data_IF_854494661948
#
_entry.id   IF_854494661948
#
_cell.length_a   1.000
_cell.length_b   1.000
_cell.length_c   1.000
_cell.angle_alpha   90.00
_cell.angle_beta   90.00
_cell.angle_gamma   90.00
#
_symmetry.space_group_name_H-M   'P 1'
#
loop_
_entity.id
_entity.type
_entity.pdbx_description
1 polymer ?
#
# COMPACT_ATOMS: atom_id res chain seq x y z
N UNK A 1 10.43 -10.79 15.12
CA UNK A 1 10.90 -12.02 14.91
C UNK A 1 10.33 -13.09 15.89
N UNK A 2 10.52 -12.83 17.33
CA UNK A 2 9.67 -13.46 18.24
C UNK A 2 7.84 -13.89 17.79
N UNK A 3 7.53 -13.18 16.94
CA UNK A 3 6.23 -13.93 16.67
C UNK A 3 5.66 -14.88 15.91
N UNK A 4 7.08 -14.71 14.81
CA UNK A 4 7.24 -16.17 13.47
C UNK A 4 7.46 -17.56 14.40
N UNK A 5 8.36 -17.21 15.30
CA UNK A 5 9.02 -18.33 16.15
C UNK A 5 7.28 -18.69 16.97
N UNK A 6 6.78 -17.73 17.87
CA UNK A 6 5.65 -18.64 18.08
C UNK A 6 4.87 -18.98 17.16
N UNK A 7 4.72 -18.98 16.16
CA UNK A 7 3.84 -19.59 15.36
C UNK A 7 3.95 -20.85 14.40
N UNK A 8 5.37 -21.00 14.95
CA UNK A 8 6.34 -22.03 14.25
C UNK A 8 6.74 -22.14 12.38
N UNK A 9 6.86 -20.84 12.30
CA UNK A 9 7.35 -20.73 10.82
C UNK A 9 8.35 -20.63 10.54
N UNK A 10 9.01 -21.48 9.64
CA UNK A 10 10.30 -21.25 9.51
C UNK A 10 10.69 -20.10 8.72
N UNK A 11 12.24 -19.63 8.85
CA UNK A 11 12.49 -18.22 8.83
C UNK A 11 13.96 -17.95 7.64
N UNK A 12 13.93 -17.56 6.44
CA UNK A 12 14.57 -18.04 5.85
C UNK A 12 15.20 -16.25 5.70
N UNK A 13 16.37 -16.09 6.21
CA UNK A 13 16.96 -14.54 6.07
C UNK A 13 17.63 -14.26 4.82
N UNK A 14 17.28 -12.82 4.46
CA UNK A 14 18.07 -12.91 3.03
C UNK A 14 17.05 -11.39 2.46
N UNK A 15 17.78 -10.76 1.46
CA UNK A 15 17.05 -9.70 0.93
C UNK A 15 17.16 -9.70 -0.76
N UNK A 16 15.93 -8.73 -0.94
CA UNK A 16 15.42 -8.55 -2.50
C UNK A 16 16.95 -8.42 -3.47
N UNK A 17 18.26 -7.83 -3.29
CA UNK A 17 19.29 -7.39 -3.52
C UNK A 17 20.10 -8.63 -3.68
N UNK A 18 20.05 -9.74 -2.84
CA UNK A 18 21.00 -10.94 -3.08
C UNK A 18 20.12 -12.00 -3.00
N UNK A 19 20.66 -12.21 -4.70
CA UNK A 19 20.06 -13.46 -5.47
C UNK A 19 20.20 -14.75 -4.85
N UNK A 20 21.45 -15.09 -4.33
CA UNK A 20 21.35 -16.66 -3.35
C UNK A 20 20.75 -16.26 -2.13
N UNK A 21 20.27 -15.17 -1.17
CA UNK A 21 19.05 -15.46 -0.35
C UNK A 21 17.95 -15.89 -1.30
N UNK A 22 17.62 -15.34 -2.37
CA UNK A 22 16.47 -15.36 -3.08
C UNK A 22 15.87 -16.85 -3.38
N UNK A 23 17.49 -17.12 -3.69
CA UNK A 23 16.93 -18.84 -4.56
C UNK A 23 17.13 -19.70 -3.22
N UNK A 24 17.72 -19.56 -2.25
CA UNK A 24 17.14 -20.58 -0.55
C UNK A 24 15.49 -20.18 -0.62
N UNK A 25 14.72 -19.29 -0.35
CA UNK A 25 13.91 -18.81 -0.09
C UNK A 25 12.75 -19.45 -0.60
N UNK A 26 13.40 -19.34 -2.05
CA UNK A 26 12.31 -19.82 -3.30
C UNK A 26 12.30 -21.23 -3.36
N UNK A 27 13.12 -21.93 -3.02
CA UNK A 27 13.56 -23.94 -2.87
C UNK A 27 12.11 -24.41 -2.09
N UNK A 28 11.51 -25.39 -2.93
CA UNK A 28 10.35 -26.19 -2.68
C UNK A 28 8.99 -25.01 -2.55
N UNK A 29 9.22 -23.73 -2.70
CA UNK A 29 7.77 -22.89 -2.45
C UNK A 29 7.04 -22.68 -3.56
N UNK A 30 5.48 -23.55 -2.99
CA UNK A 30 5.09 -23.68 -4.28
C UNK A 30 3.74 -22.63 -4.21
N UNK A 31 3.41 -21.83 -3.17
CA UNK A 31 2.79 -20.76 -2.98
C UNK A 31 3.76 -19.48 -2.68
N UNK A 32 3.96 -18.23 -3.23
CA UNK A 32 4.53 -17.30 -2.86
C UNK A 32 3.55 -15.72 -2.68
N UNK A 33 3.51 -15.01 -1.44
CA UNK A 33 2.94 -13.91 -1.12
C UNK A 33 4.13 -13.13 -1.66
N UNK A 34 4.23 -11.94 -2.79
CA UNK A 34 5.40 -10.75 -2.75
C UNK A 34 4.54 -9.55 -1.62
N UNK A 35 5.34 -9.14 -0.95
CA UNK A 35 5.06 -7.87 0.21
C UNK A 35 6.19 -7.38 0.11
N UNK A 36 7.48 -7.83 0.06
CA UNK A 36 8.60 -7.07 0.18
C UNK A 36 9.02 -5.79 -0.91
N UNK A 37 9.01 -4.50 -0.64
CA UNK A 37 9.00 -3.45 -1.02
C UNK A 37 9.56 -2.14 -0.28
N UNK A 38 10.96 -1.88 -0.89
CA UNK A 38 11.33 -0.56 -0.40
C UNK A 38 9.92 0.57 -0.39
N UNK A 39 9.21 1.16 0.46
CA UNK A 39 8.49 1.99 0.86
C UNK A 39 8.97 3.74 1.18
N UNK A 40 8.18 4.48 0.58
CA UNK A 40 8.54 6.21 1.05
C UNK A 40 8.15 7.34 0.09
N UNK A 41 8.12 8.42 0.00
CA UNK A 41 7.81 9.24 -0.48
C UNK A 41 8.97 10.40 -0.57
N UNK A 42 10.42 9.91 -0.13
CA UNK A 42 11.59 10.49 -1.24
C UNK A 42 12.80 9.93 -1.13
N UNK A 43 13.53 10.13 -1.83
CA UNK A 43 14.75 8.99 -2.72
C UNK A 43 15.26 9.24 -3.51
N UNK A 44 16.28 9.11 -3.52
CA UNK A 44 17.00 8.44 -4.90
C UNK A 44 16.07 7.44 -5.58
N UNK A 45 15.95 7.40 -6.94
CA UNK A 45 14.57 6.45 -7.71
C UNK A 45 15.47 5.30 -7.69
N UNK A 46 16.59 5.40 -8.20
CA UNK A 46 17.85 3.94 -8.31
C UNK A 46 17.60 3.43 -7.00
N UNK A 47 17.85 3.62 -5.97
CA UNK A 47 17.25 2.81 -4.74
C UNK A 47 16.03 2.34 -4.66
N UNK A 48 14.77 2.84 -5.15
CA UNK A 48 13.75 2.55 -5.39
C UNK A 48 13.47 1.01 -6.37
N UNK A 49 14.09 1.39 -7.69
CA UNK A 49 14.32 0.69 -8.42
C UNK A 49 15.22 -0.71 -8.45
N UNK A 50 16.12 -0.90 -7.51
CA UNK A 50 17.01 -1.61 -6.92
C UNK A 50 16.35 -2.66 -6.01
N UNK A 51 15.33 -2.31 -5.46
CA UNK A 51 14.90 -3.31 -4.46
C UNK A 51 13.33 -3.45 -5.10
N UNK A 52 12.29 -2.54 -6.11
CA UNK A 52 11.33 -2.95 -6.30
C UNK A 52 10.99 -3.39 -7.73
N UNK A 53 12.24 -3.56 -8.15
CA UNK A 53 12.27 -3.83 -9.55
C UNK A 53 13.43 -5.08 -10.20
N UNK A 54 14.72 -4.44 -9.54
CA UNK A 54 15.46 -5.47 -10.06
C UNK A 54 15.44 -6.52 -8.61
N UNK A 55 15.60 -6.32 -7.70
CA UNK A 55 15.06 -7.62 -6.43
C UNK A 55 13.75 -8.33 -7.01
N UNK A 56 12.78 -7.61 -7.27
CA UNK A 56 11.27 -8.40 -8.23
C UNK A 56 12.08 -9.26 -9.01
N UNK A 57 12.35 -9.17 -10.28
CA UNK A 57 13.07 -9.83 -11.11
C UNK A 57 13.68 -10.62 -10.66
N UNK A 58 14.68 -10.71 -10.04
CA UNK A 58 15.75 -11.60 -9.09
C UNK A 58 14.89 -12.86 -8.71
N UNK A 59 13.81 -12.36 -7.86
CA UNK A 59 12.68 -13.23 -7.05
C UNK A 59 11.85 -14.36 -8.05
N UNK A 60 11.69 -13.27 -9.29
CA UNK A 60 11.06 -13.75 -10.32
C UNK A 60 11.95 -15.15 -10.84
N UNK A 61 12.67 -15.12 -10.78
CA UNK A 61 13.82 -15.93 -11.80
C UNK A 61 14.24 -16.93 -10.75
N UNK A 62 14.51 -16.67 -9.24
CA UNK A 62 14.46 -17.87 -8.62
C UNK A 62 13.62 -18.93 -8.17
N UNK A 63 12.15 -18.38 -8.17
CA UNK A 63 10.89 -19.20 -8.07
C UNK A 63 10.16 -19.53 -9.83
N UNK A 64 10.97 -19.31 -10.82
CA UNK A 64 10.68 -20.03 -11.89
C UNK A 64 12.12 -21.18 -11.90
N UNK A 65 12.79 -20.76 -11.43
CA UNK A 65 13.95 -21.75 -11.71
C UNK A 65 14.05 -23.16 -10.22
N UNK A 66 13.48 -22.66 -9.63
CA UNK A 66 12.83 -23.84 -8.77
C UNK A 66 11.54 -24.77 -9.21
N UNK A 67 10.73 -23.86 -10.39
CA UNK A 67 9.98 -25.23 -11.33
C UNK A 67 8.90 -26.11 -10.34
N UNK A 68 8.73 -25.52 -9.11
CA UNK A 68 7.76 -25.88 -8.30
C UNK A 68 6.67 -25.11 -8.21
N UNK A 69 6.50 -24.02 -8.62
CA UNK A 69 5.63 -22.38 -8.23
C UNK A 69 3.93 -23.08 -8.69
N UNK A 70 3.14 -22.88 -7.92
CA UNK A 70 1.82 -22.98 -8.33
C UNK A 70 0.80 -21.67 -8.09
N UNK A 71 1.28 -20.67 -7.54
CA UNK A 71 0.89 -19.12 -7.55
C UNK A 71 1.72 -18.53 -7.18
N UNK A 72 1.89 -17.20 -7.50
CA UNK A 72 2.75 -16.05 -7.53
C UNK A 72 1.54 -14.47 -6.72
N UNK A 73 1.37 -14.35 -5.82
CA UNK A 73 0.59 -13.17 -5.46
C UNK A 73 1.68 -11.96 -5.21
N UNK A 74 1.48 -10.89 -6.37
CA UNK A 74 2.24 -9.43 -6.30
C UNK A 74 1.72 -8.35 -5.95
N UNK A 75 1.96 -8.09 -4.45
CA UNK A 75 1.12 -6.82 -4.11
C UNK A 75 1.57 -5.63 -4.40
N UNK A 76 0.71 -4.95 -5.17
CA UNK A 76 0.87 -3.72 -6.50
C UNK A 76 0.27 -2.53 -4.72
N UNK A 77 -0.47 -1.86 -5.13
CA UNK A 77 -0.79 -0.51 -4.87
C UNK A 77 -2.04 0.27 -5.82
N UNK A 78 -2.88 0.63 -4.97
CA UNK A 78 -4.12 1.96 -5.53
C UNK A 78 -3.06 2.70 -6.33
N UNK A 79 -1.67 3.22 -5.61
CA UNK A 79 -1.03 4.42 -5.84
C UNK A 79 -0.44 4.35 -7.60
N UNK A 80 -0.70 3.26 -8.04
CA UNK A 80 -0.22 3.13 -9.28
C UNK A 80 -0.79 3.77 -10.90
N UNK A 81 -2.49 4.39 -9.88
CA UNK A 81 -3.04 5.23 -10.96
C UNK A 81 -2.44 6.69 -10.58
N UNK A 82 -2.93 7.63 -11.86
CA UNK A 82 -2.44 9.03 -11.87
C UNK A 82 -2.94 9.36 -10.70
N UNK A 83 -2.06 10.68 -10.48
CA UNK A 83 -2.32 11.37 -9.10
C UNK A 83 -3.23 12.52 -9.52
N UNK A 84 -4.72 12.35 -9.93
CA UNK A 84 -6.13 12.84 -9.43
C UNK A 84 -6.97 12.08 -8.88
N UNK A 85 -8.21 13.06 -9.14
CA UNK A 85 -9.48 12.68 -8.34
C UNK A 85 -10.02 11.55 -8.81
N UNK A 86 -10.51 10.42 -8.10
CA UNK A 86 -11.06 9.36 -8.75
C UNK A 86 -12.27 9.19 -8.37
N UNK A 87 -13.16 8.75 -9.29
CA UNK A 87 -14.73 8.42 -9.12
C UNK A 87 -14.89 6.54 -9.35
N UNK A 88 -15.05 6.07 -8.46
CA UNK A 88 -14.86 4.40 -9.17
C UNK A 88 -14.21 3.97 -10.46
N UNK A 89 -12.87 4.27 -10.02
CA UNK A 89 -12.17 3.95 -10.86
C UNK A 89 -11.47 2.33 -10.79
N UNK A 90 -11.72 1.59 -12.00
CA UNK A 90 -11.57 0.32 -12.04
C UNK A 90 -10.20 -0.13 -12.45
N UNK A 91 -10.15 -1.17 -12.75
CA UNK A 91 -8.53 -1.99 -13.95
C UNK A 91 -8.75 -1.87 -14.86
N UNK A 92 -9.89 -1.44 -15.61
CA UNK A 92 -9.50 -1.16 -17.29
C UNK A 92 -8.48 -0.03 -16.96
N UNK A 93 -8.32 1.08 -15.86
CA UNK A 93 -7.88 1.84 -16.15
C UNK A 93 -6.15 1.77 -16.28
N UNK A 94 -5.54 2.18 -16.93
CA UNK A 94 -3.88 1.44 -17.14
C UNK A 94 -3.15 2.69 -16.12
N UNK A 95 -2.58 1.62 -15.25
CA UNK A 95 -1.35 2.59 -14.59
C UNK A 95 -0.48 3.75 -15.28
N UNK A 96 -0.45 5.10 -14.63
CA UNK A 96 0.46 5.83 -15.07
C UNK A 96 1.92 5.78 -14.64
N UNK A 97 2.81 6.18 -15.47
CA UNK A 97 4.09 6.74 -15.15
C UNK A 97 4.23 8.13 -14.74
N UNK A 98 3.62 9.13 -15.34
CA UNK A 98 3.96 10.50 -14.94
C UNK A 98 3.45 10.67 -13.97
N UNK A 99 4.29 11.83 -13.25
CA UNK A 99 4.26 12.43 -11.65
C UNK A 99 3.93 12.03 -10.87
N UNK A 100 4.77 10.77 -10.62
CA UNK A 100 4.94 9.95 -9.52
C UNK A 100 6.02 10.07 -8.92
N UNK A 101 6.40 9.82 -7.81
CA UNK A 101 6.89 9.54 -7.00
C UNK A 101 7.74 8.40 -6.99
N UNK A 102 9.20 7.96 -6.63
CA UNK A 102 9.96 6.85 -6.63
C UNK A 102 8.93 5.61 -6.08
N UNK A 103 8.29 5.39 -5.20
CA UNK A 103 7.66 4.42 -4.46
C UNK A 103 6.30 3.86 -5.69
N UNK A 104 5.81 4.86 -6.23
CA UNK A 104 4.50 4.62 -7.07
C UNK A 104 4.93 4.25 -8.22
N UNK A 105 5.97 5.14 -9.00
CA UNK A 105 6.64 4.57 -10.01
C UNK A 105 7.09 3.06 -10.46
N UNK A 106 7.83 3.10 -9.25
CA UNK A 106 8.30 1.42 -9.51
C UNK A 106 7.39 0.71 -9.10
N UNK A 107 6.48 0.91 -8.24
CA UNK A 107 5.15 -0.12 -8.10
C UNK A 107 4.55 -0.30 -9.88
N UNK A 108 4.77 0.90 -10.22
CA UNK A 108 4.23 0.35 -12.13
C UNK A 108 5.07 -0.34 -12.55
N UNK A 109 6.67 -0.12 -12.53
CA UNK A 109 7.61 -0.81 -13.23
C UNK A 109 7.44 -2.68 -12.79
N UNK A 110 7.26 -2.56 -11.60
CA UNK A 110 7.01 -3.66 -11.10
C UNK A 110 5.72 -4.93 -11.55
N UNK A 111 4.65 -3.90 -11.91
CA UNK A 111 3.07 -4.33 -12.10
C UNK A 111 3.58 -5.32 -13.78
N UNK A 112 4.41 -4.07 -14.83
CA UNK A 112 4.50 -4.43 -15.63
C UNK A 112 5.76 -5.60 -15.76
N UNK A 113 6.65 -5.46 -15.27
CA UNK A 113 7.64 -6.74 -14.98
C UNK A 113 6.76 -8.24 -14.62
N UNK A 114 5.88 -7.96 -13.57
CA UNK A 114 4.93 -9.38 -13.49
C UNK A 114 4.05 -9.59 -14.85
N UNK A 115 3.60 -8.85 -14.73
CA UNK A 115 2.55 -9.00 -16.18
C UNK A 115 3.53 -9.34 -17.59
N UNK A 116 4.70 -8.97 -17.88
CA UNK A 116 5.39 -9.47 -18.83
C UNK A 116 5.71 -10.83 -18.49
N UNK A 117 6.22 -11.32 -17.17
CA UNK A 117 6.55 -12.81 -16.88
C UNK A 117 5.19 -14.04 -17.18
N UNK A 118 3.81 -12.76 -16.63
CA UNK A 118 2.63 -13.81 -17.44
C UNK A 118 2.92 -14.20 -18.35
N UNK A 119 2.88 -13.22 -19.57
CA UNK A 119 3.18 -13.58 -21.07
C UNK A 119 4.20 -14.29 -21.30
N UNK A 120 5.49 -14.37 -20.93
CA UNK A 120 6.05 -14.80 -22.21
C UNK A 120 6.85 -15.83 -21.22
N UNK A 121 6.64 -16.17 -19.68
CA UNK A 121 6.97 -17.40 -19.01
C UNK A 121 6.20 -18.31 -18.54
N UNK A 122 5.05 -17.71 -19.17
CA UNK A 122 3.51 -18.56 -18.10
C UNK A 122 3.37 -18.20 -16.64
N UNK A 123 4.19 -17.50 -16.18
CA UNK A 123 4.44 -17.17 -14.52
C UNK A 123 3.13 -17.22 -14.37
N UNK A 124 2.41 -18.22 -12.86
CA UNK A 124 1.47 -18.45 -12.91
C UNK A 124 0.90 -16.99 -11.58
N UNK A 125 0.73 -15.96 -12.19
CA UNK A 125 0.62 -14.73 -11.10
C UNK A 125 -0.63 -13.96 -11.19
N UNK A 126 -1.17 -13.34 -9.69
CA UNK A 126 -2.14 -12.65 -9.51
C UNK A 126 -1.56 -11.71 -9.14
N UNK A 127 -2.10 -10.08 -9.82
CA UNK A 127 -1.93 -8.55 -8.86
C UNK A 127 -2.62 -8.29 -8.43
N UNK A 128 -2.27 -7.78 -7.09
CA UNK A 128 -3.27 -7.29 -5.95
C UNK A 128 -2.71 -6.21 -5.85
N UNK A 129 -4.17 -4.94 -5.71
CA UNK A 129 -3.91 -3.68 -5.67
C UNK A 129 -4.37 -2.65 -4.53
N UNK A 130 -3.77 -3.44 -3.10
CA UNK A 130 -4.60 -2.49 -2.11
C UNK A 130 -4.48 -0.95 -2.06
N UNK A 131 -5.51 -0.24 -1.60
CA UNK A 131 -5.70 0.92 -0.95
C UNK A 131 -4.62 1.08 0.04
N UNK A 132 -4.81 2.11 0.78
CA UNK A 132 -4.19 2.47 2.32
C UNK A 132 -4.12 1.31 3.67
N UNK A 133 -3.38 0.80 3.44
CA UNK A 133 -3.58 -0.25 4.22
C UNK A 133 -3.43 0.18 6.09
N UNK A 134 -4.04 -0.31 6.80
CA UNK A 134 -4.23 0.38 8.14
C UNK A 134 -4.89 -1.24 8.56
N UNK A 135 -4.29 -1.02 10.28
CA UNK A 135 -4.90 -2.59 11.00
C UNK A 135 -3.89 -2.31 12.20
N UNK A 136 -3.78 -3.48 13.18
CA UNK A 136 -2.40 -3.67 14.15
C UNK A 136 -1.44 -4.15 13.62
N UNK A 137 -0.10 -3.45 14.50
CA UNK A 137 0.80 -3.56 13.69
C UNK A 137 1.29 -2.29 12.89
N UNK A 138 0.36 -1.79 12.78
CA UNK A 138 1.20 -0.10 11.57
C UNK A 138 2.09 0.28 12.19
N UNK A 139 3.29 0.59 11.26
CA UNK A 139 4.58 0.77 11.74
C UNK A 139 4.72 2.40 10.69
N UNK A 140 3.93 2.58 10.24
CA UNK A 140 4.45 3.85 9.11
C UNK A 140 3.56 4.92 9.36
N UNK A 141 2.38 4.94 9.13
CA UNK A 141 0.91 5.88 8.97
C UNK A 141 0.29 6.15 10.47
N UNK A 142 -0.11 5.53 11.18
CA UNK A 142 -0.92 5.80 12.25
C UNK A 142 -0.59 6.12 13.14
N UNK A 143 1.28 5.63 13.53
CA UNK A 143 1.56 6.05 14.72
C UNK A 143 2.13 7.27 14.78
N UNK A 144 2.81 8.03 13.13
CA UNK A 144 2.55 9.38 12.67
C UNK A 144 1.89 10.40 12.94
N UNK A 145 0.11 9.77 12.75
CA UNK A 145 -0.57 10.03 12.54
C UNK A 145 -1.53 10.57 14.18
N UNK A 146 -1.18 9.70 14.98
CA UNK A 146 -1.18 9.47 16.50
C UNK A 146 -0.76 10.68 16.91
N UNK A 147 0.22 10.48 17.11
CA UNK A 147 1.42 11.60 17.73
C UNK A 147 1.39 13.07 17.38
N UNK A 148 0.63 13.49 15.83
CA UNK A 148 0.42 14.96 15.50
C UNK A 148 -1.10 14.72 16.28
N UNK A 149 -2.00 14.04 16.37
CA UNK A 149 -3.14 14.55 16.38
C UNK A 149 -3.03 15.08 18.37
N UNK A 150 -2.60 13.93 18.88
CA UNK A 150 -1.66 14.07 20.24
C UNK A 150 -1.20 15.89 20.40
N UNK A 151 -0.35 16.13 19.21
CA UNK A 151 0.14 17.53 19.53
C UNK A 151 -0.82 18.48 18.66
N UNK A 152 -2.27 18.19 18.21
CA UNK A 152 -2.91 19.16 17.91
C UNK A 152 -2.73 20.12 16.60
N UNK A 153 -1.63 19.09 15.64
CA UNK A 153 -0.94 19.87 14.54
C UNK A 153 -1.50 19.07 13.32
N UNK A 154 -2.65 18.09 13.01
CA UNK A 154 -3.51 18.27 11.97
C UNK A 154 -4.57 18.74 11.67
N UNK A 155 -4.32 18.83 10.54
CA UNK A 155 -5.05 19.54 9.56
C UNK A 155 -5.83 18.98 8.60
N UNK A 156 -6.83 19.61 8.18
CA UNK A 156 -7.91 18.90 7.16
C UNK A 156 -7.50 19.94 5.71
N UNK A 157 -7.32 19.19 4.37
CA UNK A 157 -6.95 19.81 2.87
C UNK A 157 -8.11 19.90 2.52
N UNK A 158 -9.09 20.95 1.97
CA UNK A 158 -9.95 21.28 1.52
C UNK A 158 -11.12 21.24 2.86
N UNK A 159 -12.51 20.46 2.44
CA UNK A 159 -13.26 20.07 3.39
C UNK A 159 -13.52 18.86 4.34
N UNK A 160 -11.73 17.98 3.13
CA UNK A 160 -12.09 16.81 4.08
C UNK A 160 -12.65 15.75 3.43
N UNK A 161 -13.53 16.02 2.86
CA UNK A 161 -14.58 14.53 2.29
C UNK A 161 -14.30 14.39 1.26
N UNK A 162 -13.47 14.12 1.27
CA UNK A 162 -12.79 13.82 -0.61
C UNK A 162 -12.71 11.81 0.33
N UNK A 163 -12.71 11.47 -0.63
CA UNK A 163 -12.82 9.60 -0.22
C UNK A 163 -11.41 8.91 0.31
N UNK A 164 -11.15 8.37 0.88
CA UNK A 164 -9.85 7.21 1.25
C UNK A 164 -10.53 5.97 0.86
N UNK A 165 -8.85 5.50 0.39
CA UNK A 165 -9.19 4.23 -0.18
C UNK A 165 -8.53 3.32 0.75
N UNK A 166 -9.28 2.97 2.05
CA UNK A 166 -9.13 2.58 2.96
C UNK A 166 -9.08 1.14 2.99
N UNK A 167 -8.32 0.07 3.49
CA UNK A 167 -7.89 -1.44 3.72
C UNK A 167 -7.55 -2.04 4.78
N UNK A 168 -8.59 -2.80 5.48
CA UNK A 168 -8.21 -3.72 6.50
C UNK A 168 -7.20 -4.34 6.52
N UNK A 169 -6.38 -4.36 7.18
CA UNK A 169 -5.62 -5.88 6.97
C UNK A 169 -5.77 -7.06 6.61
N UNK A 170 -6.93 -7.41 7.89
CA UNK A 170 -7.82 -8.73 7.76
C UNK A 170 -8.20 -8.81 6.27
N UNK A 171 -9.13 -7.48 5.94
CA UNK A 171 -9.34 -7.93 4.70
C UNK A 171 -8.76 -8.25 3.55
N UNK A 172 -7.64 -7.45 3.72
CA UNK A 172 -6.69 -8.00 2.64
C UNK A 172 -5.95 -9.38 2.55
N UNK A 173 -6.07 -9.27 3.78
CA UNK A 173 -5.34 -11.42 3.96
C UNK A 173 -6.35 -12.53 3.69
N UNK A 174 -7.57 -11.72 3.87
CA UNK A 174 -9.11 -12.91 3.27
C UNK A 174 -8.56 -12.80 1.98
N UNK A 175 -8.64 -12.02 0.98
CA UNK A 175 -8.29 -11.69 -0.26
C UNK A 175 -7.16 -12.13 -1.00
N UNK A 176 -6.39 -12.43 0.02
CA UNK A 176 -4.69 -12.76 -0.40
C UNK A 176 -5.23 -14.57 -0.21
N UNK A 177 -6.00 -15.27 0.35
CA UNK A 177 -6.11 -16.29 0.59
C UNK A 177 -7.33 -16.75 -0.53
N UNK A 178 -8.28 -16.09 -0.67
CA UNK A 178 -9.43 -16.42 -1.83
C UNK A 178 -8.34 -16.58 -3.22
N UNK A 179 -7.28 -15.73 -3.42
CA UNK A 179 -6.57 -15.67 -4.86
C UNK A 179 -6.26 -17.03 -4.75
N UNK A 180 -5.08 -17.14 -3.76
CA UNK A 180 -4.33 -18.55 -3.63
C UNK A 180 -5.14 -20.03 -3.99
N UNK A 181 -6.59 -19.82 -3.14
CA UNK A 181 -7.48 -20.86 -3.57
C UNK A 181 -7.77 -20.79 -4.63
N UNK A 182 -7.96 -20.09 -5.99
CA UNK A 182 -8.66 -20.26 -7.07
C UNK A 182 -7.71 -19.55 -8.25
N UNK A 183 -7.30 -20.45 -9.01
CA UNK A 183 -6.17 -20.85 -9.64
C UNK A 183 -6.50 -20.16 -11.02
N UNK A 184 -7.66 -19.60 -11.14
CA UNK A 184 -8.55 -19.42 -12.45
C UNK A 184 -8.55 -17.50 -12.52
N UNK A 185 -7.71 -17.26 -11.24
CA UNK A 185 -7.49 -15.69 -10.94
C UNK A 185 -6.22 -15.44 -11.32
N UNK A 186 -4.99 -16.06 -11.90
CA UNK A 186 -3.93 -16.16 -12.66
C UNK A 186 -4.10 -15.17 -14.04
N UNK A 187 -3.16 -14.75 -14.30
CA UNK A 187 -3.26 -13.11 -15.25
C UNK A 187 -4.34 -11.95 -14.91
N UNK A 188 -5.02 -12.16 -13.57
CA UNK A 188 -6.03 -11.25 -12.80
C UNK A 188 -5.12 -10.02 -12.50
N UNK A 189 -5.67 -8.72 -11.99
CA UNK A 189 -5.27 -7.61 -11.16
C UNK A 189 -7.03 -7.67 -10.69
N UNK A 190 -6.65 -7.21 -9.42
CA UNK A 190 -7.81 -6.85 -8.37
C UNK A 190 -7.58 -5.53 -7.89
N UNK A 191 -8.02 -4.46 -7.29
CA UNK A 191 -8.17 -3.65 -7.12
C UNK A 191 -9.23 -3.88 -5.17
N UNK A 192 -8.20 -3.48 -4.29
CA UNK A 192 -8.76 -3.86 -3.03
C UNK A 192 -8.96 -2.87 -1.93
N UNK A 193 -10.24 -3.01 -1.49
CA UNK A 193 -10.79 -2.01 -0.75
C UNK A 193 -11.36 -2.36 0.26
N UNK A 194 -11.64 -1.59 1.56
CA UNK A 194 -12.86 -2.52 2.40
C UNK A 194 -14.40 -2.04 1.95
N UNK A 195 -14.14 -1.14 0.74
CA UNK A 195 -15.88 -0.71 0.30
C UNK A 195 -16.58 -0.08 0.77
N UNK A 196 -16.17 0.70 2.20
CA UNK A 196 -17.11 1.47 2.73
C UNK A 196 -15.99 3.10 2.09
N UNK A 197 -17.75 4.33 1.89
CA UNK A 197 -16.89 5.43 1.65
C UNK A 197 -16.90 6.16 2.89
N UNK A 198 -15.43 6.05 2.86
CA UNK A 198 -15.03 6.51 4.35
C UNK A 198 -14.40 7.67 3.71
N UNK A 199 -14.51 9.33 4.33
CA UNK A 199 -14.04 10.71 3.92
C UNK A 199 -12.85 11.09 4.90
N UNK A 200 -11.64 11.59 4.08
CA UNK A 200 -10.74 11.86 4.96
C UNK A 200 -11.03 12.39 6.39
N UNK A 201 -12.24 13.51 6.53
CA UNK A 201 -12.68 13.92 8.01
C UNK A 201 -13.16 12.62 8.95
N UNK A 202 -13.59 11.45 8.05
CA UNK A 202 -14.31 10.83 8.95
C UNK A 202 -13.15 9.62 9.29
N UNK A 203 -12.46 9.41 8.91
CA UNK A 203 -11.12 8.75 8.65
C UNK A 203 -10.19 8.91 9.61
N UNK A 204 -10.27 10.46 9.97
CA UNK A 204 -8.96 11.11 11.09
C UNK A 204 -9.77 10.95 12.71
N UNK A 205 -11.24 11.68 12.32
CA UNK A 205 -12.20 11.98 13.66
C UNK A 205 -11.96 10.42 13.91
N UNK A 206 -12.28 9.70 13.29
CA UNK A 206 -12.25 7.85 14.02
C UNK A 206 -11.73 7.53 14.52
N UNK A 207 -10.43 7.83 14.42
CA UNK A 207 -8.88 7.84 14.76
C UNK A 207 -8.57 8.27 16.00
N UNK A 208 -9.06 10.27 15.91
CA UNK A 208 -8.61 11.16 17.13
C UNK A 208 -9.52 10.61 18.26
N UNK A 209 -11.28 10.41 18.07
CA UNK A 209 -12.14 9.71 19.03
C UNK A 209 -12.45 8.62 19.87
N UNK A 210 -11.59 7.34 18.75
CA UNK A 210 -10.81 6.27 19.69
C UNK A 210 -9.55 6.43 20.52
N UNK A 211 -9.21 7.29 20.42
CA UNK A 211 -7.62 7.48 20.72
C UNK A 211 -7.78 8.23 21.94
N UNK A 212 -8.97 9.02 22.22
CA UNK A 212 -9.27 9.91 23.32
C UNK A 212 -8.29 11.18 22.81
N UNK A 213 -8.19 11.60 21.97
CA UNK A 213 -7.62 13.02 21.60
C UNK A 213 -8.90 14.49 20.71
N UNK A 214 -8.80 15.10 20.73
CA UNK A 214 -8.72 16.66 20.27
C UNK A 214 -9.03 16.35 18.72
N UNK A 215 -10.37 16.41 17.98
CA UNK A 215 -10.65 16.54 16.61
C UNK A 215 -10.08 17.64 16.08
N UNK A 216 -9.63 17.59 15.06
CA UNK A 216 -9.34 18.75 14.24
C UNK A 216 -10.31 19.65 13.70
N UNK A 217 -9.93 21.08 14.19
CA UNK A 217 -10.80 22.33 13.88
C UNK A 217 -10.57 22.96 12.76
N UNK A 218 -9.15 22.97 11.88
CA UNK A 218 -8.69 23.87 11.24
C UNK A 218 -8.19 22.97 9.78
N UNK A 219 -8.13 23.72 8.72
CA UNK A 219 -8.15 23.31 7.19
C UNK A 219 -7.37 23.91 6.60
N UNK A 220 -6.99 23.74 5.38
CA UNK A 220 -5.76 24.33 4.18
C UNK A 220 -6.80 24.48 3.60
N UNK A 221 -7.25 25.19 2.53
CA UNK A 221 -7.49 25.48 1.37
C UNK A 221 -6.90 24.59 0.28
N UNK A 222 -7.46 23.36 -0.88
CA UNK A 222 -6.67 23.07 -1.58
C UNK A 222 -5.85 23.41 -2.39
N UNK A 223 -6.21 24.55 -2.83
CA UNK A 223 -5.28 24.96 -3.82
C UNK A 223 -3.93 25.70 -3.01
N UNK A 224 -3.93 26.15 -1.41
CA UNK A 224 -3.35 26.83 -1.00
C UNK A 224 -1.70 25.73 -0.46
N UNK A 225 -2.64 24.21 -0.36
CA UNK A 225 -1.86 23.17 -0.23
C UNK A 225 -1.28 22.63 -1.27
N UNK A 226 -1.68 22.57 -2.62
CA UNK A 226 -1.01 21.90 -3.47
C UNK A 226 0.14 23.11 -4.12
N UNK A 227 0.11 24.48 -3.82
CA UNK A 227 1.03 25.17 -4.10
C UNK A 227 1.97 25.57 -3.18
N UNK A 228 2.10 25.17 -1.81
CA UNK A 228 2.85 24.97 -0.95
C UNK A 228 3.59 23.25 -1.03
N UNK A 229 2.79 22.74 -1.53
CA UNK A 229 3.84 21.49 -1.85
C UNK A 229 4.78 21.35 -2.86
N UNK A 230 3.80 22.16 -4.29
CA UNK A 230 4.96 22.01 -5.09
C UNK A 230 5.97 23.20 -4.57
N UNK A 231 5.78 23.90 -3.67
CA UNK A 231 7.24 24.92 -3.89
C UNK A 231 7.90 24.60 -3.18
N UNK A 232 7.42 23.87 -1.78
CA UNK A 232 8.05 22.76 -0.46
C UNK A 232 9.09 21.47 -1.38
N UNK A 233 8.60 20.94 -2.51
CA UNK A 233 9.79 20.13 -2.97
C UNK A 233 10.27 20.40 -4.01
N UNK A 234 10.14 21.76 -4.44
CA UNK A 234 11.38 22.54 -5.37
C UNK A 234 12.42 22.92 -4.59
N UNK A 235 11.88 23.42 -3.58
CA UNK A 235 13.04 23.69 -2.54
C UNK A 235 14.11 22.83 -1.95
N UNK A 236 13.24 21.22 -1.36
CA UNK A 236 14.21 20.72 -0.69
C UNK A 236 14.74 19.91 -1.81
N UNK A 237 14.92 19.82 -3.15
CA UNK A 237 15.38 19.35 -3.89
C UNK A 237 16.42 19.91 -4.29
N UNK A 238 16.43 21.46 -4.47
CA UNK A 238 17.06 22.46 -4.86
C UNK A 238 18.54 22.23 -4.11
N UNK A 239 17.74 22.03 -2.50
CA UNK A 239 18.94 22.25 -1.57
C UNK A 239 19.35 20.70 -1.05
N UNK A 240 19.21 19.89 -2.10
CA UNK A 240 19.66 18.39 -1.75
C UNK A 240 19.06 17.89 -0.43
N UNK A 241 17.88 17.95 -0.07
CA UNK A 241 17.72 17.57 1.14
C UNK A 241 17.51 15.80 1.37
N UNK A 242 17.41 15.19 2.65
CA UNK A 242 17.75 13.65 2.25
C UNK A 242 16.16 13.11 2.48
N UNK A 243 15.75 14.33 3.86
CA UNK A 243 14.17 13.96 3.76
C UNK A 243 13.87 14.51 3.29
N UNK A 244 11.87 13.78 2.94
CA UNK A 244 10.52 14.46 2.63
C UNK A 244 10.20 15.65 3.37
N UNK A 245 10.05 16.54 2.37
CA UNK A 245 9.20 17.96 2.84
C UNK A 245 8.32 17.52 4.10
N UNK A 246 7.60 18.18 4.97
CA UNK A 246 6.27 18.16 5.40
C UNK A 246 5.13 17.59 4.18
N UNK A 247 5.04 18.73 3.65
CA UNK A 247 4.35 19.04 2.57
C UNK A 247 4.87 18.47 0.95
N UNK A 248 4.60 16.70 0.39
CA UNK A 248 4.80 16.49 -0.66
C UNK A 248 3.60 16.19 -1.55
N UNK A 249 4.05 15.67 -2.69
CA UNK A 249 3.26 15.46 -3.92
C UNK A 249 2.44 14.18 -3.45
N UNK A 250 3.45 13.10 -2.76
CA UNK A 250 2.81 11.75 -2.70
C UNK A 250 1.86 12.08 -1.22
N UNK A 251 1.96 13.04 -0.50
CA UNK A 251 1.55 13.68 0.86
C UNK A 251 -0.24 14.38 0.32
N UNK A 252 0.42 15.15 -0.61
CA UNK A 252 -1.25 15.86 -1.35
C UNK A 252 -2.08 14.95 -1.77
N UNK A 253 -1.36 14.16 -2.14
CA UNK A 253 -2.11 12.99 -3.64
C UNK A 253 -3.10 11.73 -2.79
N UNK A 254 -2.60 11.55 -1.37
CA UNK A 254 -3.07 10.92 -0.16
C UNK A 254 -3.78 12.11 0.54
N UNK A 255 -4.10 13.18 0.98
CA UNK A 255 -4.66 13.91 2.02
C UNK A 255 -5.51 14.85 0.94
N UNK A 256 -5.23 15.08 0.18
CA UNK A 256 -6.04 16.00 -0.90
C UNK A 256 -6.74 15.70 -2.02
N UNK A 257 -6.77 14.28 -3.01
CA UNK A 257 -7.37 13.82 -3.81
C UNK A 257 -8.95 12.80 -3.15
N UNK A 258 -9.31 13.31 -4.11
CA UNK A 258 -10.51 11.83 -3.96
C UNK A 258 -10.18 10.44 -4.12
N UNK A 259 -9.64 9.46 -3.35
CA UNK A 259 -9.62 8.32 -3.77
C UNK A 259 -10.50 7.11 -3.90
N UNK A 260 -11.37 7.38 -4.61
CA UNK A 260 -12.65 6.39 -4.61
C UNK A 260 -12.11 5.37 -6.17
N UNK A 261 -12.46 4.19 -5.36
CA UNK A 261 -11.71 2.86 -6.70
C UNK A 261 -12.74 1.85 -6.11
N UNK A 262 -13.05 1.49 -7.33
CA UNK A 262 -14.44 -0.20 -7.39
C UNK A 262 -13.42 -0.66 -7.35
N UNK A 263 -14.23 -1.55 -6.87
CA UNK A 263 -14.01 -3.21 -6.15
C UNK A 263 -14.97 -4.29 -6.99
N UNK A 264 -15.37 -3.81 -7.82
CA UNK A 264 -16.63 -4.38 -8.13
C UNK A 264 -15.69 -5.87 -9.02
N UNK A 265 -14.74 -5.89 -9.45
CA UNK A 265 -14.62 -7.43 -9.86
C UNK A 265 -13.79 -8.29 -8.91
N UNK A 266 -13.17 -7.78 -7.67
CA UNK A 266 -12.97 -8.79 -6.69
C UNK A 266 -14.24 -8.91 -6.12
N UNK A 267 -15.19 -8.76 -5.87
CA UNK A 267 -16.71 -8.96 -5.42
C UNK A 267 -17.28 -10.00 -6.45
N UNK A 268 -17.28 -9.65 -7.68
CA UNK A 268 -17.85 -10.62 -8.76
C UNK A 268 -17.00 -11.85 -8.88
N UNK A 269 -15.74 -11.92 -9.14
CA UNK A 269 -14.87 -13.19 -9.21
C UNK A 269 -14.37 -13.70 -8.07
N UNK A 270 -14.42 -13.16 -7.43
CA UNK A 270 -13.88 -13.73 -5.45
C UNK A 270 -15.07 -14.10 -4.72
N UNK A 271 -16.15 -13.18 -4.81
CA UNK A 271 -17.02 -13.39 -3.88
C UNK A 271 -16.87 -12.32 -2.85
N UNK A 272 -15.89 -11.25 -2.94
CA UNK A 272 -15.07 -10.70 -1.72
C UNK A 272 -16.43 -9.87 -1.11
N UNK A 273 -16.49 -10.16 -0.02
CA UNK A 273 -17.56 -9.46 0.87
C UNK A 273 -16.54 -8.80 2.16
N UNK A 274 -16.08 -7.70 2.53
CA UNK A 274 -15.00 -7.37 3.86
C UNK A 274 -16.08 -7.61 4.99
N UNK A 275 -14.99 -8.20 5.84
CA UNK A 275 -15.96 -9.18 6.84
C UNK A 275 -15.61 -8.15 7.88
N UNK A 276 -14.89 -7.05 8.24
CA UNK A 276 -14.64 -5.96 9.04
C UNK A 276 -14.43 -4.66 8.30
N UNK A 277 -16.04 -4.26 9.14
CA UNK A 277 -15.88 -2.48 8.71
C UNK A 277 -15.04 -1.76 8.53
N UNK A 278 -15.33 -0.71 8.57
CA UNK A 278 -13.85 0.64 8.78
C UNK A 278 -14.12 0.83 10.14
N UNK A 279 -14.94 1.16 10.86
CA UNK A 279 -14.86 1.05 12.06
C UNK A 279 -14.55 -0.31 13.33
N UNK A 280 -14.91 -1.38 13.12
CA UNK A 280 -14.18 -2.11 13.87
C UNK A 280 -12.66 -2.26 13.17
N UNK A 281 -12.56 -2.43 12.37
CA UNK A 281 -10.67 -2.17 12.05
C UNK A 281 -10.18 -1.22 12.62
N UNK A 282 -10.58 -0.20 12.53
CA UNK A 282 -9.85 1.16 13.25
C UNK A 282 -9.80 1.20 15.00
N UNK A 283 -10.82 0.30 15.44
CA UNK A 283 -11.25 -0.42 16.89
C UNK A 283 -10.21 -1.26 17.23
N UNK A 284 -9.79 -2.30 16.48
CA UNK A 284 -9.32 -3.30 16.63
C UNK A 284 -7.53 -3.08 16.92
N UNK A 285 -7.42 -1.77 15.25
CA UNK A 285 -5.90 -0.98 15.50
C UNK A 285 -5.88 -0.07 16.72
N UNK A 286 -6.87 0.50 17.29
CA UNK A 286 -6.50 1.76 18.02
C UNK A 286 -6.23 1.24 19.61
N UNK A 287 -6.59 -0.71 19.52
CA UNK A 287 -6.96 -1.13 20.58
C UNK A 287 -5.54 -1.64 20.90
N UNK A 288 -4.71 -2.50 19.51
CA UNK A 288 -3.54 -3.16 19.66
C UNK A 288 -2.67 -1.62 19.73
N UNK A 289 -2.96 -0.68 19.45
CA UNK A 289 -1.69 0.78 19.85
C UNK A 289 -1.93 0.88 21.33
N UNK A 290 -3.22 0.81 22.11
CA UNK A 290 -3.46 1.13 23.65
C UNK A 290 -2.98 -0.08 24.33
N UNK A 291 -2.76 -1.66 23.75
CA UNK A 291 -2.09 -2.33 24.39
C UNK A 291 -1.02 -2.57 24.96
N UNK A 292 -0.17 -1.91 23.49
CA UNK A 292 1.75 -1.71 23.34
C UNK A 292 1.97 -1.01 24.15
N UNK A 293 0.95 -0.10 24.67
CA UNK A 293 1.56 1.33 25.40
C UNK A 293 2.28 2.47 24.20
N UNK A 294 1.27 2.38 23.29
CA UNK A 294 1.97 3.15 22.34
C UNK A 294 0.38 4.66 22.03
N UNK A 295 -0.23 5.05 23.10
CA UNK A 295 -1.45 6.18 23.03
C UNK A 295 -0.83 6.98 24.05
#
# INVERSE_FOLDING_TARGET
MRLLDQWGIEKVEGELTDPASLIRAAAGATLVVHCAAKVGDWGPLDEYRSINVRGLGALLQAVESAGVLRHFVHISSLGVYEGRDHYGTDETVEPSTTGMDGYTLTKVEAEQLVLRHIREQKLPATIVRPGFIYGPRDRTVLPKLLVRLKAGQVKYFGSGEQLMNNTFVGNLVDVIFDVLAKPQTIGSIFNVTDGDPVSKRGFISEVATLAGYKLPQSAVPLGVARFLTTVSEKLYRLLGKKEAPLLSNARFKFLGLNLDFSIAKVRRELGYNPRVTFREGMRDTIDWFRQEGRL
#
